data_IF_051452306708
#
_entry.id   IF_051452306708
#
_cell.length_a   1.000
_cell.length_b   1.000
_cell.length_c   1.000
_cell.angle_alpha   90.00
_cell.angle_beta   90.00
_cell.angle_gamma   90.00
#
_symmetry.space_group_name_H-M   'P 1'
#
loop_
_entity.id
_entity.type
_entity.pdbx_description
1 polymer ?
#
# COMPACT_ATOMS: atom_id res chain seq x y z
N UNK A 1 35.97 -17.05 -39.19
CA UNK A 1 35.40 -17.28 -37.80
C UNK A 1 34.13 -16.05 -38.18
N UNK A 2 33.02 -16.74 -39.04
CA UNK A 2 31.96 -15.40 -39.08
C UNK A 2 31.05 -15.05 -37.46
N UNK A 3 30.85 -13.95 -36.90
CA UNK A 3 30.45 -13.66 -36.08
C UNK A 3 28.89 -13.05 -36.44
N UNK A 4 27.97 -13.69 -36.02
CA UNK A 4 26.55 -13.47 -36.63
C UNK A 4 25.90 -12.68 -35.59
N UNK A 5 25.97 -11.04 -36.42
CA UNK A 5 25.77 -9.38 -35.42
C UNK A 5 24.44 -9.20 -35.78
N UNK A 6 23.50 -10.15 -35.81
CA UNK A 6 22.31 -10.24 -35.89
C UNK A 6 21.62 -9.38 -34.61
N UNK A 7 21.20 -8.49 -33.85
CA UNK A 7 20.39 -7.82 -32.95
C UNK A 7 19.67 -8.85 -31.94
N UNK A 8 19.84 -7.88 -30.14
CA UNK A 8 19.28 -8.72 -29.61
C UNK A 8 17.66 -8.93 -29.72
N UNK A 9 16.97 -10.29 -29.12
CA UNK A 9 15.43 -10.29 -29.39
C UNK A 9 15.15 -9.19 -28.47
N UNK A 10 14.10 -8.27 -28.78
CA UNK A 10 13.45 -7.50 -27.99
C UNK A 10 12.95 -8.09 -26.26
N UNK A 11 13.11 -7.67 -25.66
CA UNK A 11 12.15 -8.04 -24.22
C UNK A 11 11.01 -8.24 -24.38
N UNK A 12 10.18 -8.93 -23.66
CA UNK A 12 8.67 -9.34 -23.22
C UNK A 12 8.35 -7.39 -23.10
N UNK A 13 8.71 -6.86 -22.05
CA UNK A 13 8.51 -5.64 -21.92
C UNK A 13 8.68 -4.82 -22.94
N UNK A 14 9.91 -4.65 -23.28
CA UNK A 14 9.95 -3.63 -24.55
C UNK A 14 9.35 -4.06 -25.98
N UNK A 15 8.54 -5.27 -26.11
CA UNK A 15 7.52 -5.55 -26.91
C UNK A 15 6.56 -4.82 -26.54
N UNK A 16 6.16 -5.17 -24.98
CA UNK A 16 4.59 -4.85 -24.44
C UNK A 16 4.33 -3.22 -24.79
N UNK A 17 5.62 -2.77 -24.92
CA UNK A 17 5.80 -0.81 -24.61
C UNK A 17 5.60 -0.72 -26.23
N UNK A 18 6.15 -1.46 -27.09
CA UNK A 18 5.95 -0.85 -28.22
C UNK A 18 4.41 -1.22 -28.99
N UNK A 19 4.26 -2.27 -28.88
CA UNK A 19 2.67 -3.15 -28.91
C UNK A 19 1.47 -2.14 -28.12
N UNK A 20 1.37 -1.33 -27.29
CA UNK A 20 0.53 -0.66 -26.41
C UNK A 20 1.00 0.84 -27.33
N UNK A 21 1.80 1.16 -28.07
CA UNK A 21 2.09 2.03 -28.25
C UNK A 21 2.46 3.74 -27.48
N UNK A 22 2.66 3.21 -26.61
CA UNK A 22 2.85 4.33 -25.93
C UNK A 22 4.44 5.38 -26.40
N UNK A 23 4.06 6.46 -26.27
CA UNK A 23 4.88 7.40 -26.78
C UNK A 23 5.94 8.24 -26.36
N UNK A 24 5.33 8.76 -25.04
CA UNK A 24 5.91 9.47 -23.73
C UNK A 24 6.26 8.44 -22.54
N UNK A 25 7.56 8.69 -21.46
CA UNK A 25 7.40 8.03 -20.22
C UNK A 25 5.96 7.96 -19.53
N UNK A 26 5.79 9.35 -19.66
CA UNK A 26 4.38 9.12 -18.65
C UNK A 26 3.26 7.70 -19.25
N UNK A 27 3.24 7.42 -20.84
CA UNK A 27 2.53 6.43 -20.77
C UNK A 27 2.90 5.08 -20.67
N UNK A 28 4.67 5.02 -21.03
CA UNK A 28 5.28 3.69 -20.70
C UNK A 28 5.24 3.22 -19.29
N UNK A 29 5.67 4.42 -18.51
CA UNK A 29 5.87 3.80 -17.38
C UNK A 29 4.95 3.04 -16.15
N UNK A 30 3.87 3.33 -16.34
CA UNK A 30 2.45 3.04 -16.00
C UNK A 30 2.58 1.20 -16.13
N UNK A 31 3.04 0.96 -17.74
CA UNK A 31 2.96 -0.39 -18.41
C UNK A 31 4.30 -0.95 -17.55
N UNK A 32 4.99 -0.29 -17.52
CA UNK A 32 6.58 -1.16 -16.64
C UNK A 32 6.41 -1.38 -15.14
N UNK A 33 5.88 -0.72 -14.20
CA UNK A 33 5.45 -0.66 -13.01
C UNK A 33 4.20 -1.86 -13.28
N UNK A 34 3.23 -1.81 -14.09
CA UNK A 34 1.79 -3.03 -14.35
C UNK A 34 2.93 -4.40 -14.27
N UNK A 35 3.68 -4.46 -15.27
CA UNK A 35 4.51 -5.93 -15.72
C UNK A 35 5.45 -5.99 -14.41
N UNK A 36 6.40 -5.20 -14.03
CA UNK A 36 6.83 -5.27 -12.83
C UNK A 36 6.57 -6.20 -11.24
N UNK A 37 4.98 -5.08 -11.40
CA UNK A 37 4.01 -5.74 -10.11
C UNK A 37 3.54 -7.04 -10.48
N UNK A 38 3.53 -7.73 -11.65
CA UNK A 38 2.68 -9.01 -12.21
C UNK A 38 3.93 -10.00 -12.26
N UNK A 39 5.01 -9.43 -13.22
CA UNK A 39 5.65 -10.91 -12.84
C UNK A 39 6.77 -10.63 -12.13
N UNK A 40 7.21 -9.47 -11.34
CA UNK A 40 8.09 -9.68 -10.05
C UNK A 40 7.84 -9.58 -8.95
N UNK A 41 6.80 -9.07 -8.66
CA UNK A 41 6.11 -9.05 -6.92
C UNK A 41 4.94 -9.80 -7.00
N UNK A 42 4.38 -10.64 -8.40
CA UNK A 42 3.35 -11.65 -7.90
C UNK A 42 1.98 -10.88 -7.40
N UNK A 43 1.73 -9.86 -8.06
CA UNK A 43 0.34 -8.75 -7.83
C UNK A 43 -0.54 -9.96 -9.39
N UNK A 44 -1.46 -9.66 -8.28
CA UNK A 44 -3.35 -10.29 -9.01
C UNK A 44 -3.95 -9.23 -9.31
N UNK A 45 -4.96 -9.28 -9.95
CA UNK A 45 -6.15 -8.66 -10.10
C UNK A 45 -5.58 -6.75 -10.17
N UNK A 46 -4.88 -7.13 -11.46
CA UNK A 46 -3.85 -5.34 -11.68
C UNK A 46 -5.23 -5.10 -12.61
N UNK A 47 -5.02 -3.42 -12.18
CA UNK A 47 -6.21 -2.85 -13.01
C UNK A 47 -5.70 -1.18 -13.15
N UNK A 48 -5.51 -0.86 -14.45
CA UNK A 48 -5.47 0.70 -14.17
C UNK A 48 -6.43 1.29 -14.35
N UNK A 49 -6.23 2.65 -13.90
CA UNK A 49 -7.40 3.54 -13.36
C UNK A 49 -6.63 5.14 -14.19
N UNK A 50 -7.97 5.82 -14.58
CA UNK A 50 -7.22 7.37 -15.01
C UNK A 50 -8.12 8.57 -13.90
N UNK A 51 -7.83 9.04 -13.61
CA UNK A 51 -7.98 9.80 -12.44
C UNK A 51 -7.93 11.31 -12.85
N UNK A 52 -9.24 11.87 -12.59
CA UNK A 52 -9.24 13.39 -13.14
C UNK A 52 -8.84 14.44 -12.13
N UNK A 53 -7.81 15.09 -12.22
CA UNK A 53 -7.39 16.19 -11.37
C UNK A 53 -7.92 17.55 -11.55
N UNK A 54 -8.68 17.93 -10.59
CA UNK A 54 -9.24 19.32 -10.61
C UNK A 54 -8.14 20.10 -9.64
N UNK A 55 -7.30 20.69 -9.78
CA UNK A 55 -6.51 21.61 -9.08
C UNK A 55 -7.27 23.21 -8.97
N UNK A 56 -7.66 23.33 -7.97
CA UNK A 56 -8.55 24.59 -7.78
C UNK A 56 -6.65 25.42 -7.85
N UNK A 57 -7.00 26.25 -8.83
CA UNK A 57 -6.11 27.50 -8.73
C UNK A 57 -5.95 28.46 -6.93
N UNK A 58 -4.69 28.47 -6.46
CA UNK A 58 -4.65 29.01 -5.39
C UNK A 58 -5.18 30.34 -5.82
N UNK A 59 -6.04 30.96 -4.90
CA UNK A 59 -6.37 32.00 -4.85
C UNK A 59 -6.20 33.28 -5.26
N UNK A 60 -5.29 33.13 -6.04
CA UNK A 60 -5.07 34.73 -7.28
C UNK A 60 -5.75 34.48 -8.57
N UNK A 61 -6.73 35.83 -8.78
CA UNK A 61 -7.77 35.84 -9.74
C UNK A 61 -6.15 35.82 -10.88
N UNK A 62 -6.03 35.33 -11.60
CA UNK A 62 -5.29 35.61 -12.80
C UNK A 62 -5.48 34.65 -14.05
N UNK A 63 -6.17 34.66 -14.81
CA UNK A 63 -7.30 34.47 -15.85
C UNK A 63 -5.68 33.42 -17.30
N UNK A 64 -5.81 32.16 -16.71
CA UNK A 64 -5.68 31.32 -17.46
C UNK A 64 -6.02 29.82 -17.11
N UNK A 65 -6.61 29.01 -17.59
CA UNK A 65 -6.53 27.54 -17.27
C UNK A 65 -7.08 26.90 -16.32
N UNK A 66 -8.45 26.37 -15.78
CA UNK A 66 -9.12 25.53 -15.32
C UNK A 66 -8.17 23.90 -16.02
N UNK A 67 -7.14 23.44 -15.56
CA UNK A 67 -6.07 22.54 -16.17
C UNK A 67 -6.52 21.08 -15.65
N UNK A 68 -7.64 20.92 -16.09
CA UNK A 68 -7.64 19.38 -15.67
C UNK A 68 -6.74 18.07 -15.98
N UNK A 69 -6.39 18.08 -14.85
CA UNK A 69 -5.02 17.05 -15.21
C UNK A 69 -5.44 15.80 -15.34
N UNK A 70 -4.76 14.73 -15.92
CA UNK A 70 -5.15 13.56 -15.47
C UNK A 70 -3.97 12.98 -14.55
N UNK A 71 -4.19 11.51 -14.00
CA UNK A 71 -3.33 11.01 -13.59
C UNK A 71 -3.49 9.51 -13.45
N UNK A 72 -2.42 8.39 -13.85
CA UNK A 72 -2.59 7.19 -13.99
C UNK A 72 -2.68 6.41 -12.57
N UNK A 73 -3.52 5.70 -12.01
CA UNK A 73 -3.33 4.39 -10.65
C UNK A 73 -3.46 3.49 -11.17
N UNK A 74 -2.93 2.64 -10.58
CA UNK A 74 -2.52 0.85 -10.66
C UNK A 74 -3.52 0.17 -9.37
N UNK A 75 -4.60 -0.41 -9.52
CA UNK A 75 -4.46 -1.20 -8.21
C UNK A 75 -4.56 -2.40 -8.59
N UNK A 76 -3.60 -3.57 -7.67
CA UNK A 76 -4.24 -4.64 -7.30
C UNK A 76 -3.53 -5.36 -6.02
N UNK A 77 -4.00 -6.65 -6.19
CA UNK A 77 -3.87 -7.59 -5.17
C UNK A 77 -2.55 -8.26 -4.80
N UNK A 78 -1.79 -7.90 -3.68
CA UNK A 78 -0.35 -8.13 -3.31
C UNK A 78 -0.12 -9.80 -3.05
N UNK A 79 1.13 -10.03 -3.28
CA UNK A 79 0.89 -11.58 -2.63
C UNK A 79 0.78 -11.80 -0.50
N UNK A 80 0.94 -10.57 -0.14
CA UNK A 80 0.88 -10.21 1.29
C UNK A 80 0.67 -9.07 1.60
N UNK A 81 -0.03 -9.01 2.91
CA UNK A 81 -0.19 -7.65 3.36
C UNK A 81 1.29 -6.64 2.98
N UNK A 82 0.96 -5.32 2.52
CA UNK A 82 2.28 -4.67 2.22
C UNK A 82 2.44 -3.82 2.64
N UNK A 83 2.04 -3.37 4.03
CA UNK A 83 2.49 -2.78 5.15
C UNK A 83 1.63 -3.53 6.35
N UNK A 84 1.92 -3.32 7.33
CA UNK A 84 1.49 -3.99 8.63
C UNK A 84 1.81 -2.89 9.94
N UNK A 85 0.56 -2.09 10.14
CA UNK A 85 1.02 -1.14 11.12
C UNK A 85 1.84 -1.17 12.56
N UNK A 86 2.59 -0.40 13.11
CA UNK A 86 3.43 -1.04 14.14
C UNK A 86 2.24 -1.39 15.80
N UNK A 87 1.29 -1.20 15.60
CA UNK A 87 0.10 -1.42 16.76
C UNK A 87 -0.03 -2.63 16.54
N UNK A 88 -0.90 -2.90 14.73
CA UNK A 88 -1.16 -4.13 14.64
C UNK A 88 -0.07 -5.27 14.46
N UNK A 89 1.39 -4.84 14.46
CA UNK A 89 2.54 -5.51 14.41
C UNK A 89 2.61 -6.13 15.95
N UNK A 90 3.10 -5.51 16.93
CA UNK A 90 2.98 -5.38 18.38
C UNK A 90 2.02 -6.97 19.08
N UNK A 91 0.76 -6.01 18.50
CA UNK A 91 -0.10 -7.16 18.83
C UNK A 91 -0.41 -8.61 18.06
N UNK A 92 -0.21 -8.62 16.58
CA UNK A 92 0.53 -10.11 16.36
C UNK A 92 1.70 -10.61 16.70
N UNK A 93 2.89 -9.91 17.30
CA UNK A 93 3.56 -10.82 17.82
C UNK A 93 2.90 -10.83 19.38
N UNK A 94 2.27 -10.28 20.60
CA UNK A 94 2.08 -10.32 21.75
C UNK A 94 1.39 -11.83 21.84
N UNK A 95 0.56 -11.97 20.48
CA UNK A 95 -1.01 -13.71 20.51
C UNK A 95 0.04 -14.57 19.77
N UNK A 96 1.24 -14.23 19.41
CA UNK A 96 1.71 -15.57 18.38
C UNK A 96 0.96 -15.83 17.10
N UNK A 97 0.75 -14.69 16.90
CA UNK A 97 -0.52 -15.08 15.21
C UNK A 97 0.67 -14.19 14.28
N UNK A 98 0.09 -15.22 13.17
CA UNK A 98 1.19 -15.22 11.90
C UNK A 98 0.56 -14.28 11.23
N UNK A 99 1.55 -13.37 10.44
CA UNK A 99 1.29 -12.14 9.88
C UNK A 99 0.50 -12.88 8.54
N UNK A 100 0.69 -13.95 7.99
CA UNK A 100 -0.20 -14.49 6.92
C UNK A 100 -1.73 -14.53 7.14
N UNK A 101 -1.91 -14.69 8.33
CA UNK A 101 -3.29 -14.13 8.61
C UNK A 101 -4.11 -13.36 8.29
N UNK A 102 -2.97 -12.01 8.27
CA UNK A 102 -3.74 -11.00 7.57
C UNK A 102 -4.15 -11.07 6.47
N UNK A 103 -5.53 -10.38 6.02
CA UNK A 103 -6.43 -10.74 4.66
C UNK A 103 -5.37 -9.41 3.59
N UNK A 104 -5.25 -9.86 2.71
CA UNK A 104 -4.15 -9.50 1.66
C UNK A 104 -5.73 -7.92 1.05
N UNK A 105 -5.43 -6.61 0.93
CA UNK A 105 -6.23 -5.76 1.19
C UNK A 105 -6.03 -5.36 -0.77
N UNK A 106 -6.43 -4.72 -1.32
CA UNK A 106 -6.00 -3.94 -2.80
C UNK A 106 -5.46 -3.05 -2.52
N UNK A 107 -4.06 -2.90 -3.11
CA UNK A 107 -3.24 -1.35 -2.94
C UNK A 107 -2.65 -1.32 -4.19
N UNK A 108 -2.91 -0.03 -4.22
CA UNK A 108 -2.93 1.70 -4.87
C UNK A 108 -1.68 1.73 -5.25
N UNK A 109 -1.26 2.47 -6.55
CA UNK A 109 0.51 2.11 -7.25
C UNK A 109 -0.10 3.68 -7.72
N UNK A 110 0.98 4.59 -8.05
CA UNK A 110 1.47 5.87 -8.64
C UNK A 110 2.45 5.86 -9.14
N UNK A 111 2.16 5.86 -10.47
CA UNK A 111 3.50 5.87 -10.69
C UNK A 111 3.61 7.38 -10.90
N UNK A 112 5.19 7.52 -10.39
CA UNK A 112 5.97 8.73 -11.03
C UNK A 112 7.15 8.61 -11.54
N UNK A 113 6.87 9.82 -12.62
CA UNK A 113 8.28 9.67 -13.47
C UNK A 113 8.98 10.83 -13.31
N UNK A 114 10.21 10.37 -13.05
CA UNK A 114 11.57 11.54 -12.47
C UNK A 114 11.66 12.76 -12.92
N UNK A 115 10.76 12.63 -14.44
CA UNK A 115 11.33 13.75 -15.13
C UNK A 115 9.68 14.85 -15.08
N UNK A 116 8.84 14.65 -14.12
CA UNK A 116 7.70 14.95 -13.89
C UNK A 116 7.72 15.67 -12.84
N UNK A 117 7.36 17.25 -13.07
CA UNK A 117 6.87 18.21 -11.05
C UNK A 117 5.82 17.74 -10.99
N UNK A 118 5.73 17.23 -9.51
CA UNK A 118 4.47 16.85 -8.61
C UNK A 118 4.22 18.13 -7.69
N UNK A 119 3.34 18.99 -7.82
CA UNK A 119 2.80 19.55 -6.53
C UNK A 119 2.25 19.19 -5.65
N UNK A 120 2.23 19.54 -4.02
CA UNK A 120 1.46 19.19 -2.95
C UNK A 120 0.00 18.89 -3.20
N UNK A 121 -0.38 20.04 -3.96
CA UNK A 121 -2.33 19.84 -4.35
C UNK A 121 -2.14 18.94 -5.15
N UNK A 122 -1.36 18.70 -6.45
CA UNK A 122 -1.70 17.29 -7.20
C UNK A 122 -1.59 16.28 -5.97
N UNK A 123 -0.86 15.45 -5.49
CA UNK A 123 -0.54 14.54 -4.54
C UNK A 123 -1.95 14.41 -3.91
N UNK A 124 -2.45 15.58 -3.12
CA UNK A 124 -3.82 15.76 -2.12
C UNK A 124 -4.78 15.27 -3.55
N UNK A 125 -5.28 15.67 -4.31
CA UNK A 125 -5.83 15.55 -5.14
C UNK A 125 -5.94 14.16 -5.98
N UNK A 126 -5.09 13.36 -5.89
CA UNK A 126 -4.77 12.38 -6.12
C UNK A 126 -5.39 10.99 -4.90
N UNK A 127 -5.13 11.99 -3.83
CA UNK A 127 -5.16 11.34 -2.83
C UNK A 127 -6.64 10.91 -2.04
N UNK A 128 -7.40 12.35 -1.95
CA UNK A 128 -8.87 12.61 -2.03
C UNK A 128 -9.42 11.25 -3.34
N UNK A 129 -9.50 11.23 -4.04
CA UNK A 129 -9.67 9.89 -4.85
C UNK A 129 -9.45 8.35 -4.31
N UNK A 130 -8.71 8.65 -3.28
CA UNK A 130 -8.42 6.64 -2.81
C UNK A 130 -9.42 6.86 -2.19
N UNK A 131 -9.96 5.31 -2.19
CA UNK A 131 -11.10 4.57 -1.59
C UNK A 131 -10.84 4.63 0.41
N UNK A 132 -11.34 4.35 1.32
CA UNK A 132 -11.17 4.43 2.78
C UNK A 132 -10.84 3.32 2.75
N UNK A 133 -10.09 2.46 3.54
CA UNK A 133 -9.28 1.55 3.68
C UNK A 133 -10.18 0.47 4.55
N UNK A 134 -10.44 -1.08 4.14
CA UNK A 134 -11.10 -2.02 4.70
C UNK A 134 -10.20 -2.04 5.93
N UNK A 135 -11.41 -2.59 7.38
CA UNK A 135 -11.03 -2.95 8.43
C UNK A 135 -10.21 -4.39 8.64
N UNK A 136 -9.20 -4.68 9.06
CA UNK A 136 -7.91 -5.35 9.46
C UNK A 136 -8.24 -6.47 10.70
N UNK A 137 -9.08 -7.39 10.16
CA UNK A 137 -9.41 -7.92 11.53
C UNK A 137 -8.73 -9.35 11.44
N UNK A 138 -8.34 -9.22 12.95
CA UNK A 138 -7.46 -10.71 12.90
C UNK A 138 -7.74 -11.76 14.23
N UNK A 139 -8.23 -12.45 14.64
CA UNK A 139 -8.92 -13.73 15.50
C UNK A 139 -7.36 -14.30 16.09
N UNK A 140 -6.89 -14.24 17.29
CA UNK A 140 -6.44 -14.99 18.26
C UNK A 140 -6.98 -16.62 18.34
N UNK A 141 -5.73 -17.64 18.28
CA UNK A 141 -5.87 -18.90 17.90
C UNK A 141 -6.33 -18.98 19.84
N UNK A 142 -7.34 -19.96 19.30
CA UNK A 142 -8.23 -20.56 20.27
C UNK A 142 -6.97 -20.79 21.46
N UNK A 143 -7.59 -20.69 22.92
CA UNK A 143 -6.55 -21.32 24.48
C UNK A 143 -6.82 -23.06 23.79
N UNK A 144 -5.80 -23.53 23.88
CA UNK A 144 -5.34 -24.84 24.00
C UNK A 144 -6.26 -25.65 24.89
N UNK A 145 -7.29 -26.42 24.74
CA UNK A 145 -7.86 -26.85 26.06
C UNK A 145 -7.47 -28.06 26.24
N UNK A 146 -5.68 -27.81 27.34
CA UNK A 146 -5.52 -28.31 27.79
C UNK A 146 -6.08 -29.36 28.81
N UNK A 147 -6.52 -30.53 28.47
CA UNK A 147 -7.63 -31.76 29.26
C UNK A 147 -6.48 -32.26 30.50
N UNK A 148 -7.27 -31.72 31.75
CA UNK A 148 -5.97 -32.34 32.90
C UNK A 148 -5.44 -31.13 33.96
N UNK A 149 -6.16 -30.95 34.83
CA UNK A 149 -5.56 -30.39 36.24
C UNK A 149 -6.21 -29.17 36.78
N UNK A 150 -7.24 -29.67 37.83
CA UNK A 150 -7.60 -28.64 38.68
C UNK A 150 -6.81 -28.18 38.98
N UNK A 151 -6.04 -26.88 39.77
CA UNK A 151 -5.59 -25.92 41.01
C UNK A 151 -6.08 -24.39 40.23
N UNK A 152 -6.90 -23.90 41.45
CA UNK A 152 -7.07 -22.89 41.85
C UNK A 152 -6.75 -21.55 41.23
N UNK A 153 -7.92 -20.69 41.47
CA UNK A 153 -8.16 -19.36 40.57
C UNK A 153 -6.91 -18.66 41.74
N UNK A 154 -6.11 -18.01 41.06
CA UNK A 154 -5.38 -16.88 41.42
C UNK A 154 -5.95 -15.81 40.04
N UNK A 155 -6.72 -14.84 40.65
CA UNK A 155 -7.19 -13.68 39.66
C UNK A 155 -6.24 -12.96 39.72
N UNK A 156 -5.09 -13.17 39.15
CA UNK A 156 -4.10 -11.63 38.40
C UNK A 156 -5.18 -10.91 37.36
N UNK A 157 -6.47 -10.18 37.37
CA UNK A 157 -7.10 -9.34 37.15
C UNK A 157 -5.82 -8.02 36.62
N UNK A 158 -5.53 -8.69 35.60
CA UNK A 158 -4.61 -7.60 34.87
C UNK A 158 -5.30 -7.13 33.96
N UNK A 159 -6.29 -6.18 34.55
CA UNK A 159 -6.73 -4.84 33.44
C UNK A 159 -5.62 -4.22 32.74
N UNK A 160 -4.69 -4.58 32.10
CA UNK A 160 -3.86 -3.76 31.25
C UNK A 160 -4.58 -2.81 30.04
N UNK A 161 -5.34 -1.96 31.03
CA UNK A 161 -5.51 -0.47 29.69
C UNK A 161 -4.42 0.34 29.56
N UNK A 162 -4.16 -0.86 28.05
CA UNK A 162 -3.12 -0.59 27.27
C UNK A 162 -3.95 0.47 26.81
N UNK A 163 -3.51 1.96 26.49
CA UNK A 163 -3.69 2.48 26.34
C UNK A 163 -3.89 2.26 24.18
N UNK A 164 -4.31 1.84 23.81
CA UNK A 164 -4.39 1.80 22.01
C UNK A 164 -4.76 2.94 21.51
N UNK A 165 -3.04 4.08 21.61
CA UNK A 165 -2.83 4.85 21.07
C UNK A 165 -2.49 4.61 19.40
N UNK A 166 -4.08 5.10 18.99
CA UNK A 166 -4.38 4.81 17.43
C UNK A 166 -5.46 3.83 17.49
N UNK A 167 -5.81 4.19 15.78
CA UNK A 167 -7.08 3.58 15.01
C UNK A 167 -7.68 1.97 15.32
N UNK A 168 -7.89 1.81 16.48
CA UNK A 168 -7.56 0.06 16.77
C UNK A 168 -8.62 0.08 17.90
N UNK A 169 -9.33 -0.85 18.28
CA UNK A 169 -10.87 -1.48 19.16
C UNK A 169 -10.33 -2.89 18.94
N UNK A 170 -10.82 -2.99 20.76
CA UNK A 170 -10.72 -4.63 21.40
C UNK A 170 -12.02 -4.77 21.41
N UNK A 171 -12.90 -5.20 20.85
CA UNK A 171 -14.70 -5.41 21.37
C UNK A 171 -14.49 -6.32 22.47
N UNK A 172 -15.12 -6.22 23.82
CA UNK A 172 -15.17 -7.10 24.86
C UNK A 172 -16.43 -7.24 25.18
N UNK A 173 -16.76 -8.34 25.13
CA UNK A 173 -18.07 -8.74 26.32
C UNK A 173 -18.35 -10.60 26.30
N UNK A 174 -18.78 -11.10 27.60
CA UNK A 174 -19.60 -11.65 28.64
C UNK A 174 -19.20 -13.16 28.23
N UNK A 175 -18.76 -13.96 27.27
CA UNK A 175 -19.18 -15.16 26.75
C UNK A 175 -17.85 -16.48 26.51
N UNK A 176 -16.88 -15.79 26.78
CA UNK A 176 -15.66 -16.68 26.62
C UNK A 176 -14.95 -17.03 25.32
N UNK A 177 -15.02 -16.72 24.29
CA UNK A 177 -14.43 -16.60 22.90
C UNK A 177 -13.37 -15.94 22.72
N UNK A 178 -12.47 -15.95 22.13
CA UNK A 178 -10.81 -15.27 21.56
C UNK A 178 -12.02 -13.99 20.92
N UNK A 179 -11.91 -12.55 20.99
CA UNK A 179 -12.63 -12.15 20.85
C UNK A 179 -11.41 -11.40 19.11
N UNK A 180 -11.58 -10.78 18.27
CA UNK A 180 -11.44 -10.57 17.25
C UNK A 180 -10.93 -8.92 17.06
N UNK A 181 -9.75 -8.60 17.03
CA UNK A 181 -8.97 -7.65 16.78
C UNK A 181 -8.89 -6.96 16.00
N UNK A 182 -9.30 -5.57 15.78
CA UNK A 182 -9.74 -4.86 14.53
C UNK A 182 -8.59 -3.53 14.07
N UNK A 183 -8.19 -3.15 13.67
CA UNK A 183 -7.19 -2.61 13.35
C UNK A 183 -7.95 -1.45 11.68
N UNK A 184 -7.90 -0.31 11.81
CA UNK A 184 -7.85 0.79 10.91
C UNK A 184 -6.96 1.47 10.21
N UNK A 185 -6.83 0.49 9.24
CA UNK A 185 -5.69 1.45 8.30
C UNK A 185 -5.91 2.74 7.62
N UNK A 186 -5.04 3.83 7.98
CA UNK A 186 -5.46 4.89 7.00
C UNK A 186 -4.87 4.60 5.72
N UNK A 187 -5.52 5.95 4.61
CA UNK A 187 -5.34 5.94 3.16
C UNK A 187 -4.25 5.15 3.25
N UNK A 188 -3.53 5.00 1.86
CA UNK A 188 -2.16 4.82 1.70
C UNK A 188 -2.05 4.84 0.24
N UNK A 189 -0.59 4.86 -0.66
CA UNK A 189 -0.25 4.57 -1.85
C UNK A 189 0.81 4.56 -2.20
N UNK A 190 1.09 3.26 -3.00
CA UNK A 190 2.89 2.99 -3.39
C UNK A 190 2.88 3.92 -4.38
N UNK A 191 4.25 4.59 -4.38
CA UNK A 191 4.97 5.65 -5.46
C UNK A 191 5.86 4.41 -6.28
N UNK A 192 5.36 4.36 -7.06
CA UNK A 192 6.18 3.57 -8.02
C UNK A 192 7.50 4.09 -8.84
N UNK A 193 8.33 4.16 -8.69
CA UNK A 193 9.55 4.86 -9.74
C UNK A 193 10.41 4.17 -10.33
N UNK A 194 10.69 4.48 -12.12
CA UNK A 194 11.85 3.37 -12.28
C UNK A 194 13.48 4.44 -11.61
N UNK A 195 14.01 3.78 -11.15
CA UNK A 195 15.64 4.18 -10.75
C UNK A 195 16.41 4.64 -12.01
N UNK A 196 16.50 6.16 -11.95
CA UNK A 196 17.39 7.21 -12.83
C UNK A 196 19.09 5.59 -13.19
N UNK A 197 18.87 6.01 -14.74
CA UNK A 197 19.88 5.55 -15.49
C UNK A 197 21.44 5.81 -15.12
N UNK A 198 22.49 5.12 -14.69
CA UNK A 198 23.48 5.11 -14.47
C UNK A 198 24.34 4.66 -12.94
N UNK A 199 23.67 4.25 -11.85
CA UNK A 199 23.83 3.53 -10.66
C UNK A 199 23.46 1.98 -10.67
N UNK A 200 22.44 1.24 -11.95
CA UNK A 200 21.51 0.31 -12.02
C UNK A 200 20.82 0.29 -13.23
N UNK A 201 21.29 0.79 -14.11
CA UNK A 201 20.22 1.26 -15.17
C UNK A 201 19.63 -0.20 -15.93
N UNK A 202 19.00 -0.92 -15.27
CA UNK A 202 18.53 -2.40 -15.66
C UNK A 202 16.84 -2.23 -15.93
N UNK A 203 16.45 -1.13 -15.34
CA UNK A 203 14.57 -0.99 -15.53
C UNK A 203 14.51 -1.48 -14.05
N UNK A 204 14.82 -1.52 -13.15
CA UNK A 204 14.78 -1.42 -11.49
C UNK A 204 13.80 -0.11 -11.34
N UNK A 205 12.57 -1.13 -10.34
CA UNK A 205 11.08 0.16 -10.20
C UNK A 205 11.34 0.12 -8.53
N UNK A 206 11.17 0.84 -7.95
CA UNK A 206 11.50 1.21 -6.53
C UNK A 206 9.86 1.49 -6.25
N UNK A 207 9.45 0.88 -5.26
CA UNK A 207 8.26 1.37 -4.40
C UNK A 207 8.39 2.51 -2.83
N UNK A 208 7.55 3.41 -2.44
CA UNK A 208 7.62 4.10 -1.58
C UNK A 208 6.32 4.12 -0.93
N UNK A 209 5.84 3.93 0.03
CA UNK A 209 4.34 3.72 0.71
C UNK A 209 4.49 5.51 1.06
N UNK A 210 3.14 6.75 0.60
CA UNK A 210 2.90 7.64 1.29
C UNK A 210 1.78 7.19 1.94
N UNK A 211 1.94 7.62 3.13
CA UNK A 211 0.42 7.25 4.13
C UNK A 211 -0.19 8.43 4.32
N UNK A 212 -1.63 8.57 4.88
CA UNK A 212 -1.89 9.73 5.41
C UNK A 212 -1.44 9.82 6.74
N UNK A 213 -0.96 11.49 7.60
CA UNK A 213 -0.82 11.03 8.48
C UNK A 213 -1.54 11.22 9.55
N UNK A 214 -1.41 10.46 10.35
CA UNK A 214 -1.97 10.91 11.94
C UNK A 214 -1.45 11.45 13.04
N UNK A 215 -1.92 12.83 13.17
CA UNK A 215 -1.64 13.84 13.77
C UNK A 215 -2.04 13.59 15.51
N UNK A 216 -0.93 12.55 16.00
CA UNK A 216 -1.19 12.22 17.19
C UNK A 216 -1.08 13.47 18.71
N UNK A 217 -2.03 13.84 19.14
CA UNK A 217 -2.13 14.82 20.47
C UNK A 217 -1.08 14.66 20.89
N UNK A 218 -0.10 15.84 21.02
CA UNK A 218 0.94 16.37 21.52
C UNK A 218 0.62 16.26 23.14
N UNK A 219 1.73 15.45 23.72
CA UNK A 219 1.12 15.25 25.60
C UNK A 219 2.57 16.28 25.48
N UNK A 220 2.07 17.06 25.43
CA UNK A 220 2.48 18.38 26.08
C UNK A 220 1.91 18.12 27.75
N UNK A 221 2.85 18.03 28.66
CA UNK A 221 3.12 18.11 30.35
C UNK A 221 1.89 17.93 30.88
#
# INVERSE_FOLDING_TARGET
MATNNSPPEPSALSSLITSSGAKTASESLPLEILHNLQYQHNWTDLKRHIVHINVAASSTPSTAASGETTATLISGLPPRHSYVHPDLQNYLVRHSIDESSIPVQREFVLPLSLSETWTLGRFCAVFDQLPERDVVSVTPPAPRSDDGGQSQSQSSNGSGNGHANGNSSVHVHVHGRPTAYEHHDQKRVLLGMRAKTGGGGDGTVVYYIMQEGEVKPRQNG
#
